data_IF_565244651926
#
_entry.id   IF_565244651926
#
_cell.length_a   1.000
_cell.length_b   1.000
_cell.length_c   1.000
_cell.angle_alpha   90.00
_cell.angle_beta   90.00
_cell.angle_gamma   90.00
#
_symmetry.space_group_name_H-M   'P 1'
#
loop_
_entity.id
_entity.type
_entity.pdbx_description
1 polymer ?
#
# COMPACT_ATOMS: atom_id res chain seq x y z
N UNK A 1 -27.82 8.59 6.56
CA UNK A 1 -26.74 8.61 5.94
C UNK A 1 -25.74 9.22 6.50
N UNK A 2 -24.08 8.89 6.74
CA UNK A 2 -23.01 9.96 7.23
C UNK A 2 -22.99 10.86 5.61
N UNK A 3 -22.97 12.04 5.55
CA UNK A 3 -22.45 13.24 4.71
C UNK A 3 -21.02 12.90 4.59
N UNK A 4 -20.84 12.81 2.82
CA UNK A 4 -19.34 12.87 2.33
C UNK A 4 -18.28 13.44 3.08
N UNK A 5 -18.77 14.67 3.43
CA UNK A 5 -17.88 16.04 3.97
C UNK A 5 -17.73 15.61 5.08
N UNK A 6 -18.67 14.86 5.98
CA UNK A 6 -18.50 14.19 7.22
C UNK A 6 -17.35 13.41 7.59
N UNK A 7 -17.63 12.62 6.48
CA UNK A 7 -16.33 11.44 6.10
C UNK A 7 -14.93 11.90 5.87
N UNK A 8 -14.98 12.33 5.05
CA UNK A 8 -13.80 13.48 4.92
C UNK A 8 -13.01 14.32 6.13
N UNK A 9 -14.01 14.31 6.75
CA UNK A 9 -13.46 15.37 7.83
C UNK A 9 -12.83 14.74 8.69
N UNK A 10 -13.53 13.52 9.01
CA UNK A 10 -12.78 12.25 10.16
C UNK A 10 -11.71 11.83 9.44
N UNK A 11 -11.81 11.34 8.27
CA UNK A 11 -10.58 11.35 7.51
C UNK A 11 -8.96 11.96 8.05
N UNK A 12 -9.74 13.42 7.67
CA UNK A 12 -8.69 14.02 8.05
C UNK A 12 -8.48 14.26 9.56
N UNK A 13 -8.91 14.37 10.19
CA UNK A 13 -9.08 13.88 12.02
C UNK A 13 -8.45 12.90 12.36
N UNK A 14 -7.96 11.88 11.59
CA UNK A 14 -7.68 10.72 12.08
C UNK A 14 -5.96 10.50 11.31
N UNK A 15 -6.58 11.50 10.29
CA UNK A 15 -4.56 10.78 9.89
C UNK A 15 -3.95 12.45 10.68
N UNK A 16 -4.51 13.63 11.03
CA UNK A 16 -3.63 14.46 12.14
C UNK A 16 -3.29 13.81 12.88
N UNK A 17 -4.63 13.13 13.93
CA UNK A 17 -4.40 12.11 15.24
C UNK A 17 -3.29 11.58 15.16
N UNK A 18 -3.31 10.56 13.87
CA UNK A 18 -2.46 9.79 13.98
C UNK A 18 -0.96 10.12 13.64
N UNK A 19 -0.65 11.33 12.70
CA UNK A 19 0.76 11.83 13.05
C UNK A 19 1.44 12.84 14.19
N UNK A 20 0.09 13.42 14.69
CA UNK A 20 1.00 13.86 15.98
C UNK A 20 1.04 13.12 16.78
N UNK A 21 0.62 11.82 17.33
CA UNK A 21 0.63 10.57 18.05
C UNK A 21 2.14 9.97 18.08
N UNK A 22 2.38 9.66 16.67
CA UNK A 22 3.26 8.68 15.95
C UNK A 22 4.72 10.36 16.54
N UNK A 23 4.44 11.41 16.34
CA UNK A 23 5.93 12.46 16.85
C UNK A 23 5.67 12.32 18.27
N UNK A 24 5.10 12.26 18.86
CA UNK A 24 4.42 11.74 20.53
C UNK A 24 5.53 10.60 21.16
N UNK A 25 5.30 9.54 19.92
CA UNK A 25 6.01 8.02 20.18
C UNK A 25 5.08 7.45 20.72
N UNK A 26 3.86 7.89 20.36
CA UNK A 26 2.64 7.10 21.19
C UNK A 26 2.50 6.28 19.87
N UNK A 27 2.48 4.92 19.40
CA UNK A 27 2.43 3.83 18.25
C UNK A 27 0.96 3.57 19.06
N UNK A 28 0.77 3.51 20.07
CA UNK A 28 -0.56 3.02 20.22
C UNK A 28 -1.99 3.54 19.95
N UNK A 29 -1.90 5.19 20.23
CA UNK A 29 -2.80 5.84 19.83
C UNK A 29 -2.75 6.20 18.51
N UNK A 30 -1.74 6.15 17.78
CA UNK A 30 -1.49 6.35 16.33
C UNK A 30 -2.08 4.94 15.45
N UNK A 31 -1.71 3.64 15.95
CA UNK A 31 -2.03 2.56 15.22
C UNK A 31 -4.09 2.53 15.55
N UNK A 32 -4.39 3.14 16.23
CA UNK A 32 -5.95 3.35 16.81
C UNK A 32 -6.74 4.51 16.03
N UNK A 33 -5.96 5.34 15.43
CA UNK A 33 -6.44 6.10 14.31
C UNK A 33 -5.89 6.15 13.24
N UNK A 34 -4.83 5.16 12.82
CA UNK A 34 -4.57 4.43 11.63
C UNK A 34 -5.40 3.65 11.27
N UNK A 35 -6.34 2.75 11.72
CA UNK A 35 -7.48 1.86 11.88
C UNK A 35 -8.62 2.70 11.70
N UNK A 36 -9.21 3.46 12.27
CA UNK A 36 -10.34 4.26 12.06
C UNK A 36 -10.35 5.35 10.72
N UNK A 37 -9.19 6.00 10.58
CA UNK A 37 -8.98 6.71 9.05
C UNK A 37 -9.14 5.44 8.13
N UNK A 38 -8.62 4.20 7.70
CA UNK A 38 -8.82 3.04 6.78
C UNK A 38 -10.14 2.45 6.67
N UNK A 39 -11.07 2.68 8.17
CA UNK A 39 -12.16 2.37 7.85
C UNK A 39 -12.87 3.49 7.56
N UNK A 40 -13.04 4.63 7.83
CA UNK A 40 -13.20 5.75 6.92
C UNK A 40 -12.95 5.93 5.75
N UNK A 41 -12.35 5.54 5.03
CA UNK A 41 -11.84 5.67 3.18
C UNK A 41 -12.48 4.46 3.24
N UNK A 42 -12.61 3.22 3.62
CA UNK A 42 -13.78 2.19 3.15
C UNK A 42 -15.05 3.18 2.86
N UNK A 43 -15.81 3.69 3.81
CA UNK A 43 -16.61 4.02 3.88
C UNK A 43 -16.83 5.11 2.45
N UNK A 44 -16.09 6.53 2.50
CA UNK A 44 -16.03 6.94 1.53
C UNK A 44 -16.29 6.27 -0.05
N UNK A 45 -15.27 4.93 -0.09
CA UNK A 45 -15.07 4.54 -1.33
C UNK A 45 -16.34 3.89 -1.43
N UNK A 46 -17.11 3.41 -0.52
CA UNK A 46 -18.30 2.55 -0.60
C UNK A 46 -19.65 3.27 -1.58
N UNK A 47 -19.28 4.82 -1.69
CA UNK A 47 -19.64 5.74 -2.52
C UNK A 47 -19.00 5.75 -3.61
N UNK A 48 -18.44 4.85 -4.34
CA UNK A 48 -17.63 5.67 -5.51
C UNK A 48 -16.84 6.73 -5.32
N UNK A 49 -17.30 7.01 -7.02
CA UNK A 49 -16.70 8.39 -7.61
C UNK A 49 -17.16 9.58 -6.47
N UNK A 50 -17.94 9.51 -5.82
CA UNK A 50 -18.16 10.83 -5.21
C UNK A 50 -17.71 11.39 -3.47
N UNK A 51 -17.28 10.01 -3.22
CA UNK A 51 -16.27 9.91 -1.93
C UNK A 51 -15.09 9.58 -2.29
N UNK A 52 -14.72 9.37 -3.73
CA UNK A 52 -13.25 10.09 -4.03
C UNK A 52 -12.90 11.49 -4.10
N UNK A 53 -14.26 12.15 -4.49
CA UNK A 53 -14.52 13.21 -5.08
C UNK A 53 -14.13 14.10 -3.65
N UNK A 54 -14.82 13.57 -2.64
CA UNK A 54 -14.82 14.42 -1.30
C UNK A 54 -13.42 13.91 -0.64
N UNK A 55 -12.93 13.32 -0.86
CA UNK A 55 -11.17 12.86 -0.37
C UNK A 55 -10.52 13.67 -1.31
N UNK A 56 -10.62 13.92 -2.67
CA UNK A 56 -10.07 14.84 -3.33
C UNK A 56 -9.68 16.30 -2.74
N UNK A 57 -11.23 17.09 -2.25
CA UNK A 57 -11.24 18.12 -1.21
C UNK A 57 -9.91 18.30 0.02
N UNK A 58 -9.30 17.10 0.12
CA UNK A 58 -8.49 17.53 1.45
C UNK A 58 -6.54 17.21 0.31
N UNK A 59 -6.97 17.20 -0.63
CA UNK A 59 -5.58 17.89 -1.48
C UNK A 59 -5.36 18.92 -1.27
N UNK A 60 -6.15 20.06 -0.84
CA UNK A 60 -6.14 21.37 -0.49
C UNK A 60 -5.58 21.69 0.45
N UNK A 61 -5.94 21.00 2.01
CA UNK A 61 -6.03 20.91 2.70
C UNK A 61 -5.16 21.62 3.67
N UNK A 62 -5.13 22.21 4.98
CA UNK A 62 -4.13 23.43 5.12
C UNK A 62 -2.89 22.33 5.85
N UNK A 63 -3.08 21.47 6.65
CA UNK A 63 -1.69 20.86 7.38
C UNK A 63 -1.68 19.41 6.07
N UNK A 64 -0.27 19.52 6.14
CA UNK A 64 0.58 18.81 4.86
C UNK A 64 0.10 17.22 4.94
N UNK A 65 0.66 16.97 6.28
CA UNK A 65 0.18 15.10 6.59
C UNK A 65 -1.18 14.77 6.34
N UNK A 66 -1.86 15.50 6.15
CA UNK A 66 -3.73 15.13 5.89
C UNK A 66 -3.51 15.23 4.19
N UNK A 67 -2.84 16.24 3.57
CA UNK A 67 -2.53 16.73 2.34
C UNK A 67 -1.73 15.31 1.28
N UNK A 68 -0.84 15.15 1.91
CA UNK A 68 -0.09 13.68 1.81
C UNK A 68 -0.64 12.64 1.58
N UNK A 69 -1.64 12.11 2.93
CA UNK A 69 -1.73 11.19 3.35
C UNK A 69 -3.31 10.80 2.17
N UNK A 70 -3.99 12.32 2.08
CA UNK A 70 -5.18 11.83 1.13
C UNK A 70 -4.77 11.61 -0.52
N UNK A 71 -3.70 12.02 -0.87
CA UNK A 71 -2.75 12.20 -2.14
C UNK A 71 -2.50 10.55 -2.19
N UNK A 72 -1.86 9.60 -1.22
CA UNK A 72 -1.87 8.48 -1.37
C UNK A 72 -3.03 7.99 -1.40
N UNK A 73 -3.57 7.74 -0.80
CA UNK A 73 -4.95 7.30 -1.21
C UNK A 73 -5.75 7.22 -2.52
N UNK A 74 -5.55 8.34 -3.06
CA UNK A 74 -6.02 9.07 -4.78
C UNK A 74 -5.27 8.67 -5.42
N UNK A 75 -3.70 8.33 -5.60
CA UNK A 75 -2.56 8.02 -6.51
C UNK A 75 -3.17 7.09 -7.89
N UNK A 76 -4.22 6.26 -7.49
CA UNK A 76 -4.50 5.52 -8.47
C UNK A 76 -6.39 6.23 -9.21
N UNK A 77 -6.73 7.28 -8.76
CA UNK A 77 -8.42 7.88 -9.23
C UNK A 77 -8.09 9.06 -9.56
N UNK A 78 -7.16 9.89 -9.06
CA UNK A 78 -6.30 11.11 -9.52
C UNK A 78 -5.10 11.33 -9.73
N UNK A 79 -4.25 10.53 -10.16
CA UNK A 79 -3.31 10.15 -10.60
C UNK A 79 -2.29 11.48 -10.41
N UNK A 80 -2.71 12.59 -11.37
CA UNK A 80 -1.95 13.94 -11.45
C UNK A 80 -1.76 14.62 -11.07
N UNK A 81 -3.27 14.79 -9.90
CA UNK A 81 -3.19 15.48 -8.75
C UNK A 81 -2.65 15.26 -7.80
N UNK A 82 -2.50 13.68 -7.52
CA UNK A 82 -2.03 13.32 -5.83
C UNK A 82 -0.95 13.42 -6.33
N UNK A 83 -0.36 13.10 -7.60
CA UNK A 83 1.55 12.76 -7.74
C UNK A 83 2.18 14.20 -7.64
N UNK A 84 0.94 15.43 -7.85
CA UNK A 84 1.49 17.02 -7.79
C UNK A 84 1.63 17.18 -6.74
N UNK A 85 0.38 16.58 -5.82
CA UNK A 85 0.97 17.24 -4.13
C UNK A 85 1.90 16.59 -3.51
N UNK A 86 2.12 14.62 -3.76
CA UNK A 86 3.59 13.88 -3.48
C UNK A 86 4.61 14.77 -3.83
N UNK A 87 4.79 15.11 -4.87
CA UNK A 87 6.20 15.92 -5.76
C UNK A 87 6.73 16.80 -4.92
N UNK A 88 5.48 17.95 -4.42
CA UNK A 88 5.60 18.93 -3.46
C UNK A 88 5.82 18.49 -2.08
N UNK A 89 5.49 17.19 -1.49
CA UNK A 89 5.95 17.07 -0.08
C UNK A 89 7.16 17.00 -0.29
N UNK A 90 7.66 15.50 -1.22
CA UNK A 90 8.84 14.94 -1.46
C UNK A 90 10.34 16.19 -1.46
N UNK A 91 9.81 17.34 -2.05
CA UNK A 91 10.60 18.05 -2.21
C UNK A 91 11.51 18.94 -0.43
N UNK A 92 10.21 18.93 0.48
CA UNK A 92 10.80 18.96 1.86
C UNK A 92 11.61 18.25 2.56
N UNK A 93 11.61 18.26 4.05
CA UNK A 93 12.39 17.23 4.48
C UNK A 93 11.86 16.63 5.97
N UNK A 94 12.17 15.80 6.28
CA UNK A 94 12.18 14.49 7.50
C UNK A 94 10.86 14.09 7.10
N UNK A 95 10.21 12.91 7.99
CA UNK A 95 9.53 11.95 8.05
C UNK A 95 8.49 11.95 6.64
N UNK A 96 7.57 13.05 6.74
CA UNK A 96 6.45 13.04 5.62
C UNK A 96 7.38 13.52 3.92
N UNK A 97 8.21 13.95 3.92
CA UNK A 97 8.86 13.92 2.54
C UNK A 97 9.79 13.03 2.27
N UNK A 98 10.40 12.40 3.38
CA UNK A 98 10.72 10.75 3.16
C UNK A 98 9.43 9.73 2.30
N UNK A 99 8.13 9.89 3.48
CA UNK A 99 6.96 8.70 3.17
C UNK A 99 6.48 9.29 1.80
N UNK A 100 6.33 10.66 0.99
CA UNK A 100 6.03 10.95 -0.42
C UNK A 100 7.13 10.17 -1.29
N UNK A 101 8.47 10.71 -0.89
CA UNK A 101 9.29 9.90 -1.93
C UNK A 101 9.24 8.65 -2.27
N UNK A 102 8.45 7.73 -0.77
CA UNK A 102 8.53 6.27 -0.65
C UNK A 102 7.45 5.45 -1.74
N UNK A 103 6.43 6.61 -1.34
CA UNK A 103 5.20 6.38 -1.97
C UNK A 103 5.00 6.63 -3.28
N UNK A 104 6.00 7.31 -3.88
CA UNK A 104 5.56 7.97 -5.72
C UNK A 104 6.70 6.73 -6.12
N UNK A 105 7.91 6.47 -5.66
CA UNK A 105 8.92 5.60 -5.98
C UNK A 105 8.20 4.10 -6.29
N UNK A 106 7.60 3.71 -5.44
CA UNK A 106 6.68 2.39 -5.48
C UNK A 106 5.57 2.37 -5.98
N UNK A 107 5.06 3.95 -6.64
CA UNK A 107 3.88 3.78 -7.57
C UNK A 107 4.42 3.53 -9.04
N UNK A 108 5.81 4.36 -8.92
CA UNK A 108 6.41 4.41 -10.60
C UNK A 108 7.47 2.89 -10.65
N UNK A 109 7.78 1.87 -9.78
CA UNK A 109 8.17 0.60 -9.83
C UNK A 109 6.59 0.17 -10.07
N UNK A 110 5.41 0.10 -10.31
CA UNK A 110 4.13 -0.38 -10.18
C UNK A 110 3.83 -1.83 -9.64
N UNK A 111 4.64 -1.71 -8.07
CA UNK A 111 4.30 -2.10 -6.86
C UNK A 111 3.02 -2.08 -6.10
N UNK A 112 2.94 -0.22 -6.34
CA UNK A 112 1.09 -0.20 -5.85
C UNK A 112 0.17 0.17 -7.38
N UNK A 113 0.85 0.05 -8.48
CA UNK A 113 -0.18 -0.35 -9.81
C UNK A 113 -0.96 -1.95 -9.71
N UNK A 114 -0.85 -2.59 -8.64
CA UNK A 114 -1.53 -3.63 -8.61
C UNK A 114 -3.12 -3.67 -9.23
N UNK A 115 -3.24 -3.43 -10.51
CA UNK A 115 -4.77 -3.87 -11.26
C UNK A 115 -5.53 -4.61 -10.58
N UNK A 116 -6.68 -4.03 -9.76
CA UNK A 116 -7.85 -4.87 -9.34
C UNK A 116 -8.31 -5.59 -10.24
N UNK A 117 -7.79 -7.10 -10.30
CA UNK A 117 -8.94 -7.58 -11.33
C UNK A 117 -9.76 -7.48 -11.08
N UNK A 118 -10.59 -6.66 -12.41
CA UNK A 118 -12.09 -5.79 -13.09
C UNK A 118 -13.12 -7.01 -12.24
N UNK A 119 -13.78 -6.11 -11.73
CA UNK A 119 -15.07 -6.21 -11.03
C UNK A 119 -15.36 -8.26 -11.31
N UNK A 120 -15.56 -9.02 -10.71
CA UNK A 120 -15.92 -10.45 -10.49
C UNK A 120 -17.30 -10.74 -10.70
N UNK A 121 -17.92 -9.60 -11.26
CA UNK A 121 -19.55 -9.82 -11.64
C UNK A 121 -19.57 -8.88 -13.35
N UNK A 122 -19.36 -9.40 -13.85
CA UNK A 122 -20.17 -9.65 -15.39
C UNK A 122 -18.91 -9.40 -16.44
N UNK A 123 -19.00 -9.99 -17.01
CA UNK A 123 -18.24 -10.89 -18.10
C UNK A 123 -18.75 -12.54 -19.00
N UNK A 124 -19.55 -12.51 -19.87
CA UNK A 124 -20.07 -14.08 -19.91
C UNK A 124 -18.86 -14.62 -20.33
N UNK A 125 -18.11 -16.21 -19.60
CA UNK A 125 -17.43 -16.84 -19.33
C UNK A 125 -17.50 -17.03 -21.33
N UNK A 126 -16.49 -17.01 -22.08
CA UNK A 126 -15.84 -17.18 -23.20
C UNK A 126 -15.11 -18.86 -23.14
N UNK A 127 -15.68 -19.57 -24.02
CA UNK A 127 -14.76 -21.27 -23.88
C UNK A 127 -13.65 -21.14 -23.61
N UNK A 128 -13.21 -21.87 -22.47
CA UNK A 128 -11.38 -21.60 -22.25
C UNK A 128 -11.22 -22.99 -23.31
N UNK A 129 -10.66 -22.95 -24.38
CA UNK A 129 -9.61 -24.08 -24.61
C UNK A 129 -8.23 -24.71 -24.11
N UNK A 130 -8.38 -25.81 -23.85
CA UNK A 130 -7.27 -26.38 -22.84
C UNK A 130 -5.96 -26.07 -23.45
N UNK A 131 -4.79 -26.00 -22.42
CA UNK A 131 -3.54 -25.93 -22.89
C UNK A 131 -2.92 -27.56 -23.38
N UNK A 132 -2.22 -27.35 -24.22
CA UNK A 132 -1.53 -28.72 -24.99
C UNK A 132 -0.97 -29.44 -24.61
N UNK A 133 -0.82 -30.61 -23.65
CA UNK A 133 -0.08 -31.49 -22.77
C UNK A 133 1.16 -32.25 -23.90
N UNK A 134 2.36 -32.55 -23.59
CA UNK A 134 3.91 -33.22 -23.48
C UNK A 134 4.97 -32.18 -23.86
N UNK A 135 5.63 -32.70 -22.76
CA UNK A 135 7.45 -33.27 -23.26
C UNK A 135 7.86 -33.35 -21.94
N UNK A 136 8.59 -34.75 -21.48
CA UNK A 136 9.32 -35.24 -20.83
C UNK A 136 10.60 -34.90 -21.27
N UNK A 137 11.50 -34.53 -20.72
CA UNK A 137 13.19 -34.47 -20.69
C UNK A 137 13.76 -35.49 -19.66
N UNK A 138 15.15 -35.88 -19.78
CA UNK A 138 15.16 -37.03 -18.78
C UNK A 138 16.26 -36.27 -17.94
N UNK A 139 16.16 -37.08 -16.71
CA UNK A 139 16.98 -36.43 -15.30
C UNK A 139 18.37 -37.18 -15.70
N UNK A 140 19.57 -36.56 -16.12
CA UNK A 140 20.64 -37.50 -16.48
C UNK A 140 21.63 -36.80 -14.67
N UNK A 141 21.90 -37.71 -14.52
CA UNK A 141 22.75 -38.18 -13.27
C UNK A 141 24.65 -37.68 -13.71
N UNK A 142 24.93 -36.79 -12.54
CA UNK A 142 26.58 -36.61 -12.71
C UNK A 142 26.98 -36.56 -11.35
N UNK A 143 27.69 -37.63 -11.22
CA UNK A 143 28.39 -38.38 -9.94
C UNK A 143 29.76 -37.92 -9.96
N UNK A 144 30.65 -37.11 -9.11
CA UNK A 144 32.04 -37.43 -8.38
C UNK A 144 32.08 -36.28 -7.65
N UNK A 145 32.12 -36.33 -6.41
CA UNK A 145 33.61 -36.72 -5.58
C UNK A 145 34.58 -35.59 -5.18
N UNK A 146 34.92 -35.43 -4.33
CA UNK A 146 35.39 -36.28 -3.21
C UNK A 146 35.96 -34.82 -2.00
N UNK A 147 36.45 -35.42 -0.88
CA UNK A 147 37.17 -34.69 0.18
C UNK A 147 36.85 -33.48 1.17
N UNK A 148 36.67 -33.84 2.25
CA UNK A 148 37.48 -33.73 3.71
C UNK A 148 37.38 -32.19 4.23
N UNK A 149 36.53 -32.25 5.36
CA UNK A 149 37.45 -32.65 6.67
C UNK A 149 36.39 -32.81 8.17
N UNK A 150 35.94 -33.61 8.18
CA UNK A 150 35.37 -34.00 10.01
C UNK A 150 36.58 -34.10 10.88
N UNK A 151 36.44 -33.69 11.88
CA UNK A 151 37.42 -33.96 13.43
C UNK A 151 37.19 -33.15 14.41
N UNK A 152 36.89 -33.59 15.46
CA UNK A 152 36.66 -33.40 16.82
C UNK A 152 35.16 -33.17 17.53
N UNK A 153 34.23 -33.79 18.38
CA UNK A 153 34.79 -34.73 19.35
C UNK A 153 34.02 -33.86 20.24
N UNK A 154 32.83 -34.26 20.63
CA UNK A 154 32.47 -34.71 22.10
C UNK A 154 32.45 -33.67 23.59
N UNK A 155 32.01 -33.38 23.79
CA UNK A 155 31.45 -34.03 25.25
C UNK A 155 30.22 -32.98 25.66
N UNK A 156 29.01 -34.13 26.85
CA UNK A 156 28.12 -33.98 27.54
C UNK A 156 28.43 -33.26 28.81
N UNK A 157 27.92 -32.22 29.91
CA UNK A 157 27.16 -33.06 31.02
C UNK A 157 28.11 -32.70 32.20
N UNK A 158 27.96 -31.96 32.76
CA UNK A 158 28.15 -31.26 34.26
C UNK A 158 27.19 -30.17 34.72
#
# INVERSE_FOLDING_TARGET
MEQLEELAEKFAHHTAEQTDAIFRGDARTGNRHAKQRIATFKKLRAHGNAGRDALAMLLTHPRMDVRGMAAVYLLRYRTAEAKAVLLEIAKGEGLAAFEASEALKRWEEGTWALDPAEDAAGQPEAPRTAPPSKRSRPRTEHAASDRRRGSKRDKPGG
#
